data_IF_657439278338
#
_entry.id   IF_657439278338
#
_cell.length_a   1.000
_cell.length_b   1.000
_cell.length_c   1.000
_cell.angle_alpha   90.00
_cell.angle_beta   90.00
_cell.angle_gamma   90.00
#
_symmetry.space_group_name_H-M   'P 1'
#
loop_
_entity.id
_entity.type
_entity.pdbx_description
1 polymer ?
#
# COMPACT_ATOMS: atom_id res chain seq x y z
N UNK A 1 -8.45 13.08 16.63
CA UNK A 1 -9.34 13.73 17.21
C UNK A 1 -9.09 13.68 18.97
N UNK A 2 -8.52 12.68 19.63
CA UNK A 2 -8.07 12.58 20.82
C UNK A 2 -6.70 13.59 21.36
N UNK A 3 -5.64 13.58 20.26
CA UNK A 3 -4.52 14.66 20.35
C UNK A 3 -4.85 15.84 20.50
N UNK A 4 -6.88 15.79 20.59
CA UNK A 4 -6.68 17.76 20.83
C UNK A 4 -6.63 17.87 22.16
N UNK A 5 -5.78 19.27 22.10
CA UNK A 5 -5.98 20.31 23.41
C UNK A 5 -7.07 20.05 24.66
N UNK A 6 -8.34 20.13 23.82
CA UNK A 6 -9.56 19.83 24.70
C UNK A 6 -9.80 18.56 25.34
N UNK A 7 -9.23 17.54 24.92
CA UNK A 7 -9.50 16.01 24.91
C UNK A 7 -8.04 15.37 25.80
N UNK A 8 -7.01 14.93 25.30
CA UNK A 8 -5.98 14.40 25.61
C UNK A 8 -4.64 15.09 25.21
N UNK A 9 -3.99 15.83 24.69
CA UNK A 9 -3.70 16.49 24.25
C UNK A 9 -3.06 17.50 24.76
N UNK A 10 -3.00 17.50 25.97
CA UNK A 10 -1.99 18.29 27.19
C UNK A 10 -1.20 17.80 27.91
N UNK A 11 -0.37 18.73 28.53
CA UNK A 11 1.06 18.46 28.94
C UNK A 11 0.94 17.04 30.05
N UNK A 12 -0.02 17.40 30.31
CA UNK A 12 -0.69 16.18 32.08
C UNK A 12 -1.25 15.03 31.33
N UNK A 13 -1.96 15.06 30.49
CA UNK A 13 -2.58 13.53 29.46
C UNK A 13 -2.33 13.31 28.14
N UNK A 14 -0.80 13.58 27.78
CA UNK A 14 -0.11 12.85 26.72
C UNK A 14 0.05 11.56 27.17
N UNK A 15 0.34 10.60 28.35
CA UNK A 15 0.68 9.64 28.25
C UNK A 15 -0.46 8.70 28.52
N UNK A 16 -1.25 9.34 29.01
CA UNK A 16 -3.03 8.58 28.48
C UNK A 16 -3.20 8.46 26.95
N UNK A 17 -3.16 9.64 26.31
CA UNK A 17 -2.97 9.37 24.87
C UNK A 17 -2.53 8.28 24.33
N UNK A 18 -1.56 7.97 24.85
CA UNK A 18 -0.65 6.78 24.47
C UNK A 18 -0.93 5.32 24.83
N UNK A 19 -1.53 5.61 26.24
CA UNK A 19 -2.29 4.36 26.76
C UNK A 19 -3.00 4.03 26.07
N UNK A 20 -4.10 4.78 25.68
CA UNK A 20 -5.15 4.11 25.19
C UNK A 20 -5.11 3.04 24.04
N UNK A 21 -4.08 2.66 23.03
CA UNK A 21 -3.88 2.02 23.28
C UNK A 21 -4.15 0.50 23.50
N UNK A 22 -4.05 0.08 24.61
CA UNK A 22 -4.49 -0.76 26.08
C UNK A 22 -5.76 -1.19 25.80
N UNK A 23 -6.30 -0.38 25.36
CA UNK A 23 -7.93 -0.49 25.74
C UNK A 23 -8.76 -1.12 24.80
N UNK A 24 -8.08 -0.97 23.15
CA UNK A 24 -8.62 -1.78 21.87
C UNK A 24 -7.50 -3.03 22.00
N UNK A 25 -6.09 -3.53 22.57
CA UNK A 25 -5.85 -4.51 22.79
C UNK A 25 -6.53 -5.38 23.71
N UNK A 26 -7.14 -5.19 24.83
CA UNK A 26 -7.50 -6.13 25.88
C UNK A 26 -8.99 -6.25 25.28
N UNK A 27 -9.95 -5.43 24.90
CA UNK A 27 -10.98 -5.30 23.93
C UNK A 27 -10.90 -6.83 22.71
N UNK A 28 -9.84 -6.59 22.25
CA UNK A 28 -9.15 -7.50 21.07
C UNK A 28 -8.64 -8.89 21.60
N UNK A 29 -8.15 -8.84 22.34
CA UNK A 29 -7.93 -10.34 23.61
C UNK A 29 -8.67 -11.16 23.76
N UNK A 30 -10.25 -10.07 24.70
CA UNK A 30 -11.14 -10.89 25.33
C UNK A 30 -12.36 -11.14 23.66
N UNK A 31 -12.01 -10.55 23.09
CA UNK A 31 -12.88 -10.92 21.81
C UNK A 31 -12.60 -11.71 20.84
N UNK A 32 -10.99 -12.24 21.20
CA UNK A 32 -10.41 -13.11 20.12
C UNK A 32 -10.56 -14.62 20.93
N UNK A 33 -10.78 -14.76 22.54
CA UNK A 33 -11.59 -15.92 23.10
C UNK A 33 -12.74 -16.28 22.41
N UNK A 34 -13.82 -15.14 22.12
CA UNK A 34 -15.31 -15.90 21.32
C UNK A 34 -14.92 -15.87 20.03
N UNK A 35 -13.84 -15.49 19.32
CA UNK A 35 -13.66 -15.86 17.21
C UNK A 35 -12.88 -16.89 17.61
N UNK A 36 -14.21 -17.80 16.50
CA UNK A 36 -13.35 -18.99 15.85
C UNK A 36 -12.03 -19.34 15.37
N UNK A 37 -11.48 -20.25 15.41
CA UNK A 37 -9.87 -20.42 14.42
C UNK A 37 -10.34 -20.42 13.30
N UNK A 38 -9.78 -19.88 12.40
CA UNK A 38 -9.94 -19.88 10.92
C UNK A 38 -9.80 -21.21 10.51
N UNK A 39 -11.27 -21.97 9.55
CA UNK A 39 -11.58 -23.17 8.78
C UNK A 39 -10.45 -23.50 8.00
N UNK A 40 -9.46 -22.31 7.45
CA UNK A 40 -9.03 -23.17 6.62
C UNK A 40 -7.82 -23.40 7.14
N UNK A 41 -7.03 -23.14 8.01
CA UNK A 41 -5.88 -23.16 9.39
C UNK A 41 -5.95 -24.85 10.02
N UNK A 42 -8.02 -25.14 10.15
CA UNK A 42 -7.74 -26.37 11.08
C UNK A 42 -8.06 -27.25 9.91
N UNK A 43 -8.37 -27.15 8.74
CA UNK A 43 -8.52 -27.98 7.37
C UNK A 43 -7.23 -28.16 7.38
N UNK A 44 -6.33 -27.20 6.80
CA UNK A 44 -5.00 -27.45 6.08
C UNK A 44 -4.18 -27.68 6.82
N UNK A 45 -3.86 -27.19 7.90
CA UNK A 45 -2.64 -27.12 9.19
C UNK A 45 -2.62 -27.92 9.77
N UNK A 46 -3.94 -28.05 10.73
CA UNK A 46 -4.31 -29.25 11.82
C UNK A 46 -4.49 -30.44 11.42
N UNK A 47 -5.04 -30.64 9.97
CA UNK A 47 -5.97 -32.03 9.46
C UNK A 47 -6.95 -32.21 9.86
N UNK A 48 -8.23 -30.99 10.68
CA UNK A 48 -8.96 -31.42 11.23
C UNK A 48 -10.36 -30.95 10.83
N UNK A 49 -10.55 -31.95 9.48
CA UNK A 49 -11.75 -31.36 8.90
C UNK A 49 -12.93 -31.28 9.73
N UNK A 50 -13.76 -32.43 10.97
CA UNK A 50 -14.84 -32.05 11.26
C UNK A 50 -15.12 -30.85 12.19
N UNK A 51 -14.31 -30.03 12.80
CA UNK A 51 -13.49 -28.92 13.37
C UNK A 51 -14.27 -27.63 12.18
N UNK A 52 -13.32 -27.57 11.47
CA UNK A 52 -13.46 -26.99 10.21
C UNK A 52 -14.52 -26.93 9.61
N UNK A 53 -15.68 -27.77 9.36
CA UNK A 53 -17.00 -27.89 8.93
C UNK A 53 -18.10 -26.97 9.92
N UNK A 54 -17.73 -27.56 11.33
CA UNK A 54 -18.60 -26.86 12.59
C UNK A 54 -18.46 -25.60 12.79
N UNK A 55 -17.05 -25.11 12.53
CA UNK A 55 -16.67 -23.65 12.26
C UNK A 55 -17.35 -23.11 11.09
N UNK A 56 -17.13 -23.38 10.13
CA UNK A 56 -18.09 -22.96 9.02
C UNK A 56 -19.19 -22.77 8.77
N UNK A 57 -20.41 -23.80 9.27
CA UNK A 57 -21.35 -23.85 9.13
C UNK A 57 -22.14 -22.80 10.37
N UNK A 58 -21.08 -22.70 11.03
CA UNK A 58 -21.85 -21.47 11.91
C UNK A 58 -20.98 -19.48 11.51
N UNK A 59 -20.23 -19.87 10.96
CA UNK A 59 -19.73 -18.85 10.02
C UNK A 59 -21.13 -18.40 8.88
N UNK A 60 -21.34 -19.40 8.27
CA UNK A 60 -22.29 -19.07 6.92
C UNK A 60 -23.41 -19.12 7.22
N UNK A 61 -23.84 -19.65 8.56
CA UNK A 61 -24.95 -19.68 8.72
C UNK A 61 -26.32 -20.91 8.36
N UNK A 62 -25.56 -21.65 7.73
CA UNK A 62 -25.93 -22.52 6.71
C UNK A 62 -25.34 -24.23 7.06
N UNK A 63 -26.55 -25.26 6.80
CA UNK A 63 -25.78 -26.81 7.10
C UNK A 63 -24.51 -27.00 6.23
N UNK A 64 -24.95 -27.02 4.61
CA UNK A 64 -24.51 -27.43 3.31
C UNK A 64 -23.20 -26.03 3.67
N UNK A 65 -22.10 -26.87 3.96
CA UNK A 65 -20.44 -26.16 4.01
C UNK A 65 -19.63 -26.67 2.88
N UNK A 66 -20.43 -27.94 1.89
CA UNK A 66 -19.73 -29.23 1.13
C UNK A 66 -18.87 -28.51 0.16
N UNK A 67 -19.02 -27.43 -0.80
CA UNK A 67 -18.81 -26.49 -1.43
C UNK A 67 -17.40 -25.79 -0.93
N UNK A 68 -17.74 -25.25 0.17
CA UNK A 68 -16.61 -24.27 0.77
C UNK A 68 -15.34 -25.55 1.42
N UNK A 69 -15.61 -26.84 1.88
CA UNK A 69 -14.74 -27.30 2.07
C UNK A 69 -13.84 -28.43 0.94
N UNK A 70 -14.78 -28.50 0.06
CA UNK A 70 -14.31 -28.50 -1.46
C UNK A 70 -13.08 -27.69 -1.77
N UNK A 71 -13.39 -26.24 -2.09
CA UNK A 71 -12.81 -25.97 -2.24
C UNK A 71 -11.21 -25.76 -1.59
N UNK A 72 -11.41 -25.34 -0.49
CA UNK A 72 -10.30 -25.44 0.62
C UNK A 72 -9.69 -26.76 0.66
N UNK A 73 -9.99 -28.13 0.29
CA UNK A 73 -9.07 -29.20 0.00
C UNK A 73 -8.15 -29.19 -1.29
N UNK A 74 -8.95 -28.28 -2.79
CA UNK A 74 -8.59 -28.37 -3.76
C UNK A 74 -7.25 -27.16 -3.49
N UNK A 75 -7.69 -25.97 -3.03
CA UNK A 75 -6.57 -25.47 -2.39
C UNK A 75 -5.31 -25.92 -1.92
N UNK A 76 -5.54 -26.50 -0.54
CA UNK A 76 -4.49 -27.77 -0.11
C UNK A 76 -4.38 -28.28 -0.93
N UNK A 77 -4.53 -29.06 -1.65
CA UNK A 77 -4.27 -29.88 -3.03
C UNK A 77 -2.54 -28.75 -4.05
N UNK A 78 -3.29 -27.64 -3.97
CA UNK A 78 -2.52 -26.80 -5.18
C UNK A 78 -1.27 -26.08 -4.19
N UNK A 79 -1.46 -25.88 -3.39
CA UNK A 79 -0.34 -25.73 -1.95
C UNK A 79 0.56 -26.27 -1.71
N UNK A 80 0.03 -27.62 -1.13
CA UNK A 80 1.38 -28.85 -1.60
C UNK A 80 1.76 -29.23 -2.12
N UNK A 81 1.39 -28.92 -3.50
CA UNK A 81 2.00 -28.84 -4.74
C UNK A 81 2.96 -28.17 -5.04
N UNK A 82 2.66 -26.98 -4.73
CA UNK A 82 3.97 -25.97 -4.53
C UNK A 82 4.92 -26.06 -3.55
N UNK A 83 6.34 -25.80 -4.31
CA UNK A 83 7.22 -25.78 -3.50
C UNK A 83 7.18 -24.24 -2.65
N UNK A 84 7.34 -24.03 -1.12
CA UNK A 84 7.35 -23.40 -0.41
C UNK A 84 8.76 -22.28 -1.07
N UNK A 85 8.50 -21.23 -1.24
CA UNK A 85 9.39 -19.95 -1.25
C UNK A 85 10.30 -19.51 -0.15
N UNK A 86 11.23 -19.46 -0.42
CA UNK A 86 12.18 -18.90 0.87
C UNK A 86 12.29 -17.29 0.04
N UNK A 87 12.68 -16.55 0.85
CA UNK A 87 13.34 -14.87 0.32
C UNK A 87 13.98 -15.00 -0.53
N UNK A 88 15.02 -15.69 -0.50
CA UNK A 88 16.38 -15.65 -1.30
C UNK A 88 15.92 -16.05 -2.69
N UNK A 89 15.07 -16.91 -2.91
CA UNK A 89 14.37 -17.65 -3.96
C UNK A 89 13.43 -17.07 -4.53
N UNK A 90 12.86 -15.84 -4.12
CA UNK A 90 12.30 -14.92 -5.08
C UNK A 90 13.29 -13.66 -6.23
N UNK A 91 14.44 -13.83 -5.73
CA UNK A 91 15.12 -12.51 -6.02
C UNK A 91 16.26 -13.49 -7.39
N UNK A 92 16.37 -15.00 -6.45
CA UNK A 92 17.01 -15.84 -7.86
C UNK A 92 16.82 -15.97 -8.68
N UNK A 93 14.91 -16.62 -8.51
CA UNK A 93 14.03 -17.32 -9.60
C UNK A 93 13.73 -16.18 -10.57
N UNK A 94 14.24 -16.23 -12.07
CA UNK A 94 13.14 -15.30 -13.08
C UNK A 94 12.14 -15.24 -13.25
N UNK A 95 11.01 -16.44 -12.78
CA UNK A 95 9.69 -16.34 -12.56
C UNK A 95 9.22 -15.73 -11.35
N UNK A 96 9.89 -15.11 -10.51
CA UNK A 96 9.58 -14.28 -9.38
C UNK A 96 10.18 -13.09 -9.36
N UNK A 97 11.21 -12.89 -9.96
CA UNK A 97 11.89 -11.67 -9.58
C UNK A 97 11.43 -10.14 -10.32
N UNK A 98 10.36 -10.46 -11.10
CA UNK A 98 9.76 -9.52 -11.91
C UNK A 98 8.52 -8.82 -10.89
N UNK A 99 8.05 -10.10 -10.75
CA UNK A 99 7.05 -10.02 -9.36
C UNK A 99 7.15 -9.22 -8.48
N UNK A 100 8.38 -9.84 -7.78
CA UNK A 100 9.09 -9.09 -6.62
C UNK A 100 9.54 -7.53 -6.39
N UNK A 101 10.38 -7.30 -7.68
CA UNK A 101 10.29 -6.17 -7.92
C UNK A 101 9.38 -5.21 -8.56
N UNK A 102 8.26 -5.44 -8.85
CA UNK A 102 6.73 -4.85 -8.54
C UNK A 102 6.44 -4.33 -7.48
N UNK A 103 6.22 -5.90 -6.57
CA UNK A 103 5.97 -5.63 -5.13
C UNK A 103 6.54 -4.69 -4.23
N UNK A 104 7.88 -4.77 -4.52
CA UNK A 104 8.78 -3.72 -3.50
C UNK A 104 8.55 -2.45 -4.23
N UNK A 105 8.42 -1.75 -5.65
CA UNK A 105 8.40 -0.46 -5.65
C UNK A 105 6.98 -0.25 -6.04
N UNK A 106 5.78 -0.84 -5.56
CA UNK A 106 4.49 -0.03 -5.02
C UNK A 106 5.08 -0.35 -3.71
N UNK A 107 5.52 -0.86 -2.92
CA UNK A 107 5.30 -0.39 -1.41
C UNK A 107 5.93 0.97 -1.16
N UNK A 108 7.55 1.22 -2.00
CA UNK A 108 7.93 1.79 -2.09
C UNK A 108 7.37 3.54 -2.56
N UNK A 109 6.53 3.43 -3.71
CA UNK A 109 5.71 4.14 -4.11
C UNK A 109 4.47 4.72 -3.10
N UNK A 110 4.23 3.96 -2.38
CA UNK A 110 3.01 4.40 -1.22
C UNK A 110 3.59 5.49 -0.58
N UNK A 111 5.06 4.88 0.14
CA UNK A 111 5.40 5.58 1.34
C UNK A 111 6.85 6.71 0.85
N UNK A 112 7.16 6.67 -0.21
CA UNK A 112 7.91 7.87 -1.11
C UNK A 112 7.03 8.47 -1.31
N UNK A 113 5.98 8.43 -2.12
CA UNK A 113 4.83 9.50 -2.06
C UNK A 113 4.96 10.76 -1.50
N UNK A 114 5.33 10.21 0.02
CA UNK A 114 4.96 11.81 1.28
C UNK A 114 4.52 11.61 1.87
N UNK A 115 3.11 10.42 1.86
CA UNK A 115 2.18 10.85 3.00
C UNK A 115 2.05 10.55 4.32
N UNK A 116 3.34 10.05 4.76
CA UNK A 116 3.68 10.25 6.41
C UNK A 116 4.05 11.68 6.26
N UNK A 117 5.20 12.19 5.68
CA UNK A 117 5.21 13.34 5.93
C UNK A 117 4.43 14.41 6.37
N UNK A 118 3.10 14.16 5.29
CA UNK A 118 1.85 15.00 5.46
C UNK A 118 1.32 14.37 6.83
N UNK A 119 1.03 13.33 6.79
CA UNK A 119 0.69 12.96 8.21
C UNK A 119 0.96 13.42 9.91
N UNK A 120 2.31 12.88 9.86
CA UNK A 120 3.23 13.00 10.82
C UNK A 120 3.44 14.76 11.04
N UNK A 121 4.00 15.47 10.08
CA UNK A 121 4.12 16.96 10.09
C UNK A 121 3.03 17.80 9.65
N UNK A 122 2.07 17.69 9.55
CA UNK A 122 0.47 18.35 8.50
C UNK A 122 0.30 19.69 9.21
N UNK A 123 0.68 19.48 10.71
CA UNK A 123 0.18 20.73 11.51
C UNK A 123 0.98 21.57 11.53
N UNK A 124 2.47 21.50 11.44
CA UNK A 124 3.43 22.31 11.44
C UNK A 124 3.60 22.87 9.70
N UNK A 125 3.46 21.96 8.97
CA UNK A 125 2.86 22.80 7.38
C UNK A 125 1.53 23.35 6.86
N UNK A 126 0.61 23.31 7.96
CA UNK A 126 -0.42 24.43 7.68
C UNK A 126 -0.22 25.70 8.20
N UNK A 127 0.51 25.19 9.53
CA UNK A 127 1.36 26.45 10.46
C UNK A 127 2.34 27.32 10.01
N UNK A 128 3.01 26.63 9.13
CA UNK A 128 4.27 27.26 8.37
C UNK A 128 3.16 28.42 7.29
N UNK A 129 2.39 27.72 6.49
CA UNK A 129 1.46 28.33 5.32
C UNK A 129 0.30 29.18 5.93
N UNK A 130 0.46 29.52 7.29
CA UNK A 130 -0.17 30.87 7.75
C UNK A 130 -1.51 30.33 8.36
N UNK A 131 -1.84 29.25 8.57
CA UNK A 131 -3.29 28.41 8.70
C UNK A 131 -2.87 29.46 10.19
N UNK A 132 -4.25 29.70 10.82
CA UNK A 132 -4.48 30.32 12.42
C UNK A 132 -4.67 29.09 13.15
N UNK A 133 -5.88 27.90 12.73
CA UNK A 133 -5.94 27.04 13.53
C UNK A 133 -5.82 25.56 12.70
N UNK A 134 -4.39 24.97 12.66
CA UNK A 134 -3.52 23.92 11.98
C UNK A 134 -4.29 22.79 12.48
N UNK A 135 -4.54 22.64 13.50
CA UNK A 135 -4.94 21.49 13.79
C UNK A 135 -6.29 21.09 13.46
N UNK A 136 -7.23 21.87 13.37
CA UNK A 136 -8.32 21.17 12.50
C UNK A 136 -8.53 20.65 10.95
N UNK A 137 -7.41 21.67 10.66
CA UNK A 137 -6.78 21.64 9.12
C UNK A 137 -6.16 19.60 9.02
N UNK A 138 -5.51 19.64 9.81
CA UNK A 138 -5.34 18.33 10.41
C UNK A 138 -5.83 16.80 10.27
N UNK A 139 -7.43 17.61 11.02
CA UNK A 139 -8.27 16.81 11.76
C UNK A 139 -9.29 16.56 9.96
N UNK A 140 -9.55 18.08 9.44
CA UNK A 140 -9.86 17.74 7.89
C UNK A 140 -9.49 16.84 7.07
N UNK A 141 -7.93 16.94 6.77
CA UNK A 141 -7.15 15.78 6.17
C UNK A 141 -7.43 14.19 7.17
N UNK A 142 -7.69 13.87 8.11
CA UNK A 142 -7.97 12.66 8.00
C UNK A 142 -9.47 11.96 8.45
N UNK A 143 -10.22 12.82 7.97
CA UNK A 143 -11.76 12.91 7.59
C UNK A 143 -11.79 12.81 5.46
N UNK A 144 -11.01 13.10 5.40
CA UNK A 144 -10.91 13.21 3.82
C UNK A 144 -10.02 11.75 3.87
N UNK A 145 -9.36 11.03 4.25
CA UNK A 145 -8.52 10.07 4.28
C UNK A 145 -9.53 9.10 4.65
N UNK A 146 -10.34 8.72 6.00
CA UNK A 146 -11.31 8.20 5.49
C UNK A 146 -12.48 7.81 4.63
N UNK A 147 -13.03 9.45 4.34
CA UNK A 147 -13.58 8.92 3.11
C UNK A 147 -13.67 8.72 1.55
N UNK A 148 -12.38 9.09 1.32
CA UNK A 148 -11.67 8.20 0.25
C UNK A 148 -11.23 7.21 0.32
N UNK A 149 -10.56 6.09 1.94
CA UNK A 149 -11.12 5.09 1.66
C UNK A 149 -12.02 4.34 1.56
N UNK A 150 -12.88 4.53 1.94
CA UNK A 150 -14.73 4.12 1.77
C UNK A 150 -14.62 3.92 0.10
N UNK A 151 -14.43 5.35 -0.39
CA UNK A 151 -14.64 5.71 -2.15
C UNK A 151 -14.20 4.42 -2.82
N UNK A 152 -12.68 4.27 -2.09
CA UNK A 152 -11.26 3.48 -3.02
C UNK A 152 -11.78 2.32 -2.31
N UNK A 153 -12.66 1.45 -1.47
CA UNK A 153 -13.41 0.64 -1.58
C UNK A 153 -14.39 -0.10 -2.84
N UNK A 154 -15.20 0.79 -3.14
CA UNK A 154 -16.20 0.62 -4.15
C UNK A 154 -15.56 0.82 -5.81
N UNK A 155 -14.30 1.54 -5.76
CA UNK A 155 -13.31 1.98 -7.16
C UNK A 155 -12.55 0.97 -7.49
N UNK A 156 -12.23 0.16 -6.74
CA UNK A 156 -10.62 -0.74 -6.91
C UNK A 156 -11.53 -2.00 -7.89
N UNK A 157 -12.99 -2.11 -7.58
CA UNK A 157 -13.71 -3.41 -8.12
C UNK A 157 -13.73 -2.91 -9.77
N UNK A 158 -14.06 -1.95 -9.78
CA UNK A 158 -14.85 -1.17 -11.23
C UNK A 158 -13.72 -0.95 -12.04
N UNK A 159 -12.61 0.50 -11.67
CA UNK A 159 -11.54 0.44 -12.51
C UNK A 159 -10.15 -0.12 -12.72
N UNK A 160 -9.89 -0.89 -11.88
CA UNK A 160 -9.06 -1.69 -11.86
C UNK A 160 -7.54 -1.17 -11.15
N UNK A 161 -6.76 -1.72 -10.91
CA UNK A 161 -5.34 -1.34 -9.69
C UNK A 161 -4.70 -0.55 -10.28
N UNK A 162 -4.50 -0.51 -11.92
CA UNK A 162 -3.09 -0.37 -12.40
C UNK A 162 -3.25 1.31 -12.57
N UNK A 163 -5.34 1.54 -13.54
CA UNK A 163 -5.39 2.73 -13.59
C UNK A 163 -5.84 3.50 -11.95
N UNK A 164 -6.22 2.63 -11.10
CA UNK A 164 -6.39 3.71 -9.93
C UNK A 164 -4.93 3.98 -9.36
N UNK A 165 -4.10 3.13 -9.08
CA UNK A 165 -2.68 3.81 -8.81
C UNK A 165 -1.71 4.80 -9.95
N UNK A 166 -2.37 4.23 -10.96
CA UNK A 166 -1.57 5.89 -11.59
C UNK A 166 -2.21 7.38 -11.52
N UNK A 167 -3.68 6.77 -11.62
CA UNK A 167 -4.78 8.33 -11.21
C UNK A 167 -4.27 8.77 -9.57
N UNK A 168 -3.70 8.08 -8.58
CA UNK A 168 -3.31 8.53 -7.32
C UNK A 168 -2.22 8.92 -7.06
N UNK A 169 -1.10 8.45 -7.98
CA UNK A 169 0.47 8.64 -7.93
C UNK A 169 -0.11 10.49 -9.03
N UNK A 170 -0.37 10.41 -10.24
CA UNK A 170 -0.56 11.36 -11.09
C UNK A 170 -0.73 12.48 -10.65
N UNK A 171 -2.22 12.49 -9.49
CA UNK A 171 -2.94 13.70 -8.71
C UNK A 171 -1.95 13.65 -7.96
N UNK A 172 -2.04 13.13 -6.98
CA UNK A 172 -0.89 13.17 -5.64
C UNK A 172 0.14 14.33 -6.23
N UNK A 173 0.99 14.11 -7.85
CA UNK A 173 1.90 14.82 -8.32
C UNK A 173 1.69 16.48 -8.38
N UNK A 174 0.52 16.33 -8.95
CA UNK A 174 -0.16 17.72 -9.20
C UNK A 174 -0.25 18.47 -7.77
N UNK A 175 -0.60 17.64 -6.65
CA UNK A 175 -1.19 18.39 -5.59
C UNK A 175 0.10 18.74 -5.20
N UNK A 176 1.33 17.77 -4.91
CA UNK A 176 3.13 18.20 -4.26
C UNK A 176 3.36 19.38 -5.10
N UNK A 177 3.04 19.69 -6.36
CA UNK A 177 3.18 21.15 -6.94
C UNK A 177 2.60 22.32 -6.68
N UNK A 178 1.14 22.10 -6.28
CA UNK A 178 0.34 22.92 -5.54
C UNK A 178 0.74 23.50 -4.10
N UNK A 179 1.37 22.51 -3.49
CA UNK A 179 1.97 22.55 -2.37
C UNK A 179 2.79 23.56 -2.39
N UNK A 180 3.83 23.00 -2.63
CA UNK A 180 5.25 23.86 -2.89
C UNK A 180 4.87 25.25 -4.02
N UNK A 181 3.76 25.83 -4.73
CA UNK A 181 3.39 26.98 -4.87
C UNK A 181 2.77 27.56 -3.69
N UNK A 182 2.01 26.79 -3.28
CA UNK A 182 1.33 27.71 -2.09
C UNK A 182 2.16 27.90 -0.69
N UNK A 183 3.39 26.90 -0.41
CA UNK A 183 4.22 27.55 0.82
C UNK A 183 5.48 28.63 0.20
N UNK A 184 5.73 28.68 -1.49
CA UNK A 184 6.66 29.73 -1.68
C UNK A 184 6.21 31.34 -1.96
N UNK A 185 4.79 30.82 -1.69
CA UNK A 185 3.79 32.24 -1.90
C UNK A 185 3.61 32.62 -1.19
N UNK A 186 3.60 32.40 0.00
CA UNK A 186 2.44 32.62 1.16
C UNK A 186 2.94 33.79 2.11
N UNK A 187 3.98 34.62 1.83
CA UNK A 187 4.22 36.16 2.14
C UNK A 187 3.75 36.91 1.54
N UNK A 188 3.41 36.84 -0.25
CA UNK A 188 3.30 37.51 -1.16
C UNK A 188 1.66 37.66 -1.24
N UNK A 189 1.15 36.51 -0.82
CA UNK A 189 -0.44 35.59 -1.29
C UNK A 189 -1.36 35.53 0.01
N UNK A 190 -2.02 36.43 0.82
CA UNK A 190 -3.15 35.89 1.50
C UNK A 190 -3.79 34.95 1.77
N UNK A 191 -4.53 34.82 0.49
CA UNK A 191 -5.22 34.00 0.06
C UNK A 191 -4.55 32.80 0.01
N UNK A 192 -3.47 32.67 -0.34
CA UNK A 192 -2.85 31.04 -0.92
C UNK A 192 -2.69 30.25 -0.09
N UNK A 193 -2.80 29.84 1.74
CA UNK A 193 -2.98 29.35 2.33
C UNK A 193 -4.62 27.98 1.99
N UNK A 194 -5.28 29.04 1.84
CA UNK A 194 -6.05 28.24 1.41
C UNK A 194 -6.04 27.23 0.30
N UNK A 195 -5.21 27.37 -0.31
CA UNK A 195 -4.39 26.86 -1.56
C UNK A 195 -3.76 25.28 -1.37
N UNK A 196 -3.01 25.71 0.23
CA UNK A 196 -2.37 24.54 0.88
C UNK A 196 -3.12 23.56 1.83
N UNK A 197 -4.24 24.43 2.12
CA UNK A 197 -4.98 23.30 2.74
C UNK A 197 -5.94 22.36 1.54
N UNK A 198 -5.90 22.82 0.34
CA UNK A 198 -7.17 21.95 -0.70
C UNK A 198 -5.71 21.10 -1.39
N UNK A 199 -4.75 21.56 -1.59
CA UNK A 199 -3.93 20.61 -2.09
C UNK A 199 -3.48 19.63 -1.02
N UNK A 200 -3.48 19.90 -0.02
CA UNK A 200 -2.92 18.62 0.70
C UNK A 200 -4.03 17.75 1.04
N UNK A 201 -5.33 18.32 1.14
CA UNK A 201 -6.53 17.35 0.99
C UNK A 201 -6.99 16.57 -0.25
N UNK A 202 -6.75 17.41 -1.59
CA UNK A 202 -6.40 16.33 -2.64
C UNK A 202 -5.33 15.08 -2.53
N UNK A 203 -3.99 15.64 -2.17
CA UNK A 203 -3.02 15.03 -1.98
C UNK A 203 -3.72 13.55 -1.07
N UNK A 204 -4.02 13.58 -0.42
CA UNK A 204 -4.55 12.69 1.19
C UNK A 204 -5.69 11.97 0.11
N UNK A 205 -6.24 12.50 -0.55
CA UNK A 205 -7.68 11.64 -1.60
C UNK A 205 -7.11 10.97 -2.85
N UNK A 206 -6.22 11.56 -3.32
CA UNK A 206 -5.46 10.79 -4.33
C UNK A 206 -4.85 9.76 -3.91
N UNK A 207 -3.83 9.67 -2.62
CA UNK A 207 -3.21 8.63 -2.06
C UNK A 207 -4.54 7.24 -1.49
N UNK A 208 -5.63 7.71 -1.19
CA UNK A 208 -6.52 7.01 -0.72
C UNK A 208 -7.22 6.39 -1.94
N UNK A 209 -7.13 6.70 -3.04
CA UNK A 209 -7.95 5.69 -4.01
C UNK A 209 -6.95 5.39 -5.02
N UNK A 210 -5.27 5.18 -4.66
CA UNK A 210 -4.48 4.53 -5.41
C UNK A 210 -3.41 4.11 -4.66
N UNK A 211 -2.48 4.65 -4.55
CA UNK A 211 -1.07 4.39 -3.30
C UNK A 211 -1.59 3.62 -1.88
N UNK A 212 -2.73 4.14 -1.28
CA UNK A 212 -2.72 3.55 -0.42
C UNK A 212 -3.39 2.07 -0.04
N UNK A 213 -4.47 1.60 -0.58
CA UNK A 213 -4.49 -0.06 -0.95
C UNK A 213 -4.29 -0.77 -2.12
N UNK A 214 -3.64 -0.28 -3.21
CA UNK A 214 -3.27 -0.83 -4.22
C UNK A 214 -2.21 -1.63 -4.13
N UNK A 215 -1.40 -1.23 -3.44
CA UNK A 215 0.44 -2.20 -3.04
C UNK A 215 -0.17 -3.46 -2.17
N UNK A 216 -1.04 -3.41 -1.11
CA UNK A 216 -1.51 -4.32 -0.51
C UNK A 216 -2.27 -5.54 -1.46
N UNK A 217 -3.02 -5.17 -2.33
CA UNK A 217 -3.58 -5.75 -2.81
C UNK A 217 -2.88 -6.95 -3.94
N UNK A 218 -2.17 -5.92 -4.95
CA UNK A 218 -1.31 -6.36 -5.83
C UNK A 218 -0.17 -7.84 -5.14
N UNK A 219 -0.08 -7.18 -4.05
CA UNK A 219 1.29 -8.23 -3.95
C UNK A 219 0.88 -9.71 -3.84
N UNK A 220 -0.82 -9.62 -3.32
CA UNK A 220 -1.43 -10.52 -3.05
C UNK A 220 -1.83 -11.39 -4.23
N UNK A 221 -2.23 -10.69 -5.17
CA UNK A 221 -2.75 -10.78 -6.58
C UNK A 221 -1.58 -11.35 -7.54
N UNK A 222 -0.28 -10.94 -7.19
CA UNK A 222 0.89 -10.81 -7.97
C UNK A 222 1.57 -12.84 -7.67
N UNK A 223 1.63 -13.03 -6.63
CA UNK A 223 1.81 -14.43 -6.06
C UNK A 223 0.67 -15.59 -5.84
N UNK A 224 1.01 -16.67 -6.11
CA UNK A 224 0.44 -18.11 -5.95
C UNK A 224 0.98 -18.50 -4.20
N UNK A 225 0.29 -18.91 -3.70
CA UNK A 225 0.16 -19.54 -2.64
C UNK A 225 1.47 -19.73 -1.78
N UNK A 226 2.50 -20.49 -2.17
CA UNK A 226 3.76 -20.76 -2.23
C UNK A 226 4.44 -19.95 -1.73
N UNK A 227 4.93 -18.76 -2.75
CA UNK A 227 5.79 -18.19 -2.49
C UNK A 227 5.41 -16.47 -2.01
N UNK A 228 3.93 -16.43 -2.14
CA UNK A 228 3.04 -15.19 -1.15
C UNK A 228 3.36 -14.81 0.32
N UNK A 229 3.86 -15.36 1.36
CA UNK A 229 3.94 -15.21 2.31
C UNK A 229 5.09 -14.59 2.18
N UNK A 230 6.15 -15.26 1.33
CA UNK A 230 7.35 -14.70 1.67
C UNK A 230 7.67 -13.61 1.03
N UNK A 231 6.97 -13.18 -0.22
CA UNK A 231 6.67 -11.91 -0.62
C UNK A 231 6.37 -10.81 0.02
N UNK A 232 4.93 -11.38 0.65
CA UNK A 232 4.37 -10.32 1.50
C UNK A 232 4.93 -9.82 2.87
N UNK A 233 6.47 -10.63 3.55
CA UNK A 233 7.09 -10.24 4.38
C UNK A 233 8.18 -9.34 3.34
N UNK A 234 8.79 -9.30 2.66
CA UNK A 234 9.74 -8.43 2.01
C UNK A 234 9.19 -7.06 1.17
N UNK A 235 7.47 -7.34 0.83
CA UNK A 235 6.82 -6.11 0.42
C UNK A 235 6.92 -5.44 1.92
N UNK A 236 6.34 -6.25 2.95
CA UNK A 236 5.87 -5.27 4.14
C UNK A 236 7.45 -4.32 5.08
N UNK A 237 8.49 -5.38 4.67
CA UNK A 237 9.77 -4.84 5.16
C UNK A 237 10.40 -3.50 4.11
N UNK A 238 10.11 -3.94 3.04
CA UNK A 238 10.39 -2.43 2.32
C UNK A 238 9.36 -1.36 2.53
N UNK A 239 7.96 -1.45 2.79
CA UNK A 239 6.98 -0.46 3.51
C UNK A 239 7.42 -0.11 4.43
N UNK A 240 8.24 -0.75 5.83
CA UNK A 240 8.00 0.01 6.75
C UNK A 240 9.79 0.60 6.45
N UNK A 241 10.45 0.30 6.06
CA UNK A 241 12.32 0.63 5.85
C UNK A 241 11.65 2.10 4.97
N UNK A 242 11.40 1.56 4.13
CA UNK A 242 10.60 3.14 3.45
C UNK A 242 10.02 4.23 4.28
N UNK A 243 9.01 4.26 5.23
CA UNK A 243 8.36 4.67 5.83
C UNK A 243 9.39 5.40 7.06
N UNK A 244 10.44 4.26 7.33
CA UNK A 244 11.19 4.81 8.36
C UNK A 244 11.90 5.59 8.05
N UNK A 245 12.87 5.76 6.34
CA UNK A 245 13.35 6.70 5.71
C UNK A 245 12.39 8.01 5.79
N UNK A 246 11.29 8.17 5.58
CA UNK A 246 10.83 9.16 5.52
C UNK A 246 10.56 9.95 6.68
N UNK A 247 10.23 9.37 7.68
CA UNK A 247 9.97 10.02 8.99
C UNK A 247 11.60 10.53 9.51
N UNK A 248 12.50 9.86 9.37
CA UNK A 248 13.37 10.23 9.85
C UNK A 248 14.20 11.78 9.07
N UNK A 249 14.51 11.17 7.42
CA UNK A 249 15.23 12.30 6.93
C UNK A 249 14.07 13.26 6.36
N UNK A 250 12.74 13.24 6.51
CA UNK A 250 12.03 14.47 5.99
C UNK A 250 12.50 15.74 6.83
N UNK A 251 12.75 16.14 7.91
CA UNK A 251 12.67 17.14 8.87
C UNK A 251 14.36 17.66 8.66
N UNK A 252 15.03 17.11 8.13
CA UNK A 252 16.83 17.51 7.55
C UNK A 252 16.43 18.24 5.92
N UNK A 253 15.73 17.59 5.14
CA UNK A 253 15.33 17.54 4.16
C UNK A 253 14.53 19.10 3.81
N UNK A 254 13.24 18.98 4.95
CA UNK A 254 12.29 20.16 5.21
C UNK A 254 13.35 21.50 5.29
N UNK A 255 14.31 21.29 6.36
CA UNK A 255 15.36 22.01 6.58
C UNK A 255 16.02 22.90 5.66
N UNK A 256 16.64 22.20 4.80
CA UNK A 256 17.49 22.25 3.55
C UNK A 256 16.77 23.12 2.34
N UNK A 257 15.33 22.55 1.95
CA UNK A 257 14.46 22.92 1.04
C UNK A 257 13.62 23.71 0.94
N UNK A 258 13.11 23.59 2.56
CA UNK A 258 12.21 24.99 2.94
C UNK A 258 10.54 24.68 2.08
N UNK A 259 10.07 26.32 1.14
CA UNK A 259 8.81 25.23 0.19
C UNK A 259 8.86 24.22 -1.14
N UNK A 260 10.09 24.18 -1.11
CA UNK A 260 10.71 23.04 -2.60
C UNK A 260 10.61 21.67 -1.80
N UNK A 261 10.51 21.27 -0.80
CA UNK A 261 10.72 20.12 -0.14
C UNK A 261 9.64 18.92 -0.61
N UNK A 262 8.58 19.57 -1.37
CA UNK A 262 7.55 18.76 -2.06
C UNK A 262 8.06 18.24 -3.43
N UNK A 263 9.01 18.88 -3.98
CA UNK A 263 9.27 18.33 -5.44
C UNK A 263 10.09 17.28 -5.11
N UNK A 264 10.72 16.29 -4.08
CA UNK A 264 11.65 15.56 -3.96
C UNK A 264 10.65 14.20 -4.30
N UNK A 265 9.28 14.63 -3.56
CA UNK A 265 8.16 14.12 -3.80
C UNK A 265 7.11 13.79 -4.76
N UNK A 266 7.46 14.75 -5.74
CA UNK A 266 7.21 14.91 -7.02
C UNK A 266 8.04 14.27 -7.81
N UNK A 267 9.17 14.39 -8.20
CA UNK A 267 9.99 13.11 -8.74
C UNK A 267 10.15 12.06 -8.51
N UNK A 268 9.95 11.56 -7.29
CA UNK A 268 9.17 10.18 -7.11
C UNK A 268 7.93 9.59 -7.37
N UNK A 269 6.94 10.31 -7.27
CA UNK A 269 5.44 10.00 -8.00
C UNK A 269 5.40 10.15 -9.30
N UNK A 270 6.40 10.80 -9.91
CA UNK A 270 6.78 10.99 -11.21
C UNK A 270 7.76 9.42 -12.32
N UNK A 271 8.54 9.38 -11.20
CA UNK A 271 9.11 8.17 -11.16
C UNK A 271 8.38 6.62 -11.17
N UNK A 272 7.67 6.91 -9.91
CA UNK A 272 6.68 5.69 -10.07
C UNK A 272 5.27 5.55 -11.03
N UNK A 273 4.80 6.84 -11.23
CA UNK A 273 4.03 6.59 -12.09
C UNK A 273 4.40 6.50 -13.75
N UNK A 274 5.42 6.33 -14.19
CA UNK A 274 6.53 6.03 -15.19
C UNK A 274 6.67 4.69 -14.91
N UNK A 275 6.75 4.03 -13.92
CA UNK A 275 7.28 2.41 -13.21
C UNK A 275 5.97 1.48 -13.48
N UNK A 276 5.27 2.24 -13.21
CA UNK A 276 3.78 1.48 -13.06
C UNK A 276 2.56 1.68 -14.23
N UNK A 277 3.27 2.83 -15.10
CA UNK A 277 2.78 2.80 -16.77
C UNK A 277 3.68 1.51 -17.66
N UNK A 278 4.75 1.18 -17.60
CA UNK A 278 5.53 0.33 -17.77
C UNK A 278 5.56 -0.73 -17.54
N UNK A 279 5.52 -1.16 -16.23
CA UNK A 279 5.94 -2.91 -15.58
C UNK A 279 4.93 -3.50 -14.81
N UNK A 280 3.92 -2.38 -14.29
CA UNK A 280 2.54 -2.98 -13.41
C UNK A 280 1.56 -3.44 -14.22
N UNK A 281 1.45 -5.09 -14.30
CA UNK A 281 0.14 -5.39 -15.18
C UNK A 281 -1.53 -5.00 -14.36
N UNK A 282 -1.88 -5.09 -15.00
CA UNK A 282 -3.64 -5.25 -14.61
C UNK A 282 -3.88 -6.35 -14.28
N UNK A 283 -4.09 -6.47 -12.49
CA UNK A 283 -4.68 -7.92 -12.07
C UNK A 283 -6.27 -7.83 -12.36
N UNK A 284 -7.10 -7.21 -12.02
CA UNK A 284 -8.66 -6.83 -12.11
C UNK A 284 -8.68 -7.79 -12.76
N UNK A 285 -9.51 -9.42 -12.41
CA UNK A 285 -10.47 -10.56 -12.87
C UNK A 285 -9.32 -11.10 -13.44
N UNK A 286 -8.04 -11.27 -13.32
CA UNK A 286 -7.18 -12.29 -13.95
C UNK A 286 -7.06 -13.16 -12.82
N UNK A 287 -6.48 -14.55 -13.47
CA UNK A 287 -5.96 -15.55 -12.74
C UNK A 287 -4.58 -15.60 -12.22
N UNK A 288 -3.97 -16.20 -11.33
CA UNK A 288 -2.05 -16.16 -10.39
C UNK A 288 -1.86 -16.94 -12.31
N UNK A 289 -2.40 -17.56 -12.41
CA UNK A 289 -1.95 -18.61 -14.09
C UNK A 289 -1.35 -17.90 -15.19
N UNK A 290 -2.62 -16.77 -15.08
CA UNK A 290 -2.66 -15.73 -16.16
C UNK A 290 -1.42 -14.98 -16.26
N UNK A 291 -1.09 -14.50 -15.08
CA UNK A 291 -0.31 -13.04 -14.69
C UNK A 291 1.12 -13.93 -14.60
N UNK A 292 0.82 -14.91 -14.19
CA UNK A 292 2.57 -15.49 -14.27
C UNK A 292 2.68 -16.09 -15.88
N UNK A 293 2.26 -16.41 -16.59
CA UNK A 293 2.81 -16.62 -18.27
C UNK A 293 2.64 -15.19 -18.74
N UNK A 294 2.27 -14.02 -18.54
CA UNK A 294 2.48 -13.36 -18.98
C UNK A 294 3.94 -12.58 -18.20
N UNK A 295 4.46 -13.13 -17.19
CA UNK A 295 5.90 -12.62 -17.35
C UNK A 295 6.44 -13.39 -17.92
N UNK A 296 6.68 -14.90 -18.30
CA UNK A 296 7.26 -16.21 -18.63
C UNK A 296 6.82 -15.92 -19.84
N UNK A 297 6.22 -15.29 -20.66
CA UNK A 297 6.10 -14.94 -22.35
C UNK A 297 7.29 -13.42 -22.42
N UNK A 298 7.38 -12.37 -21.48
CA UNK A 298 7.91 -11.29 -21.66
C UNK A 298 9.34 -11.67 -21.36
N UNK A 299 9.69 -12.55 -21.17
CA UNK A 299 11.04 -13.21 -20.83
C UNK A 299 11.79 -13.59 -21.93
N UNK A 300 10.72 -14.24 -22.82
CA UNK A 300 11.20 -15.18 -23.55
C UNK A 300 11.54 -14.56 -25.00
N UNK A 301 10.56 -13.00 -24.84
CA UNK A 301 10.81 -12.06 -26.05
C UNK A 301 12.10 -10.98 -25.40
N UNK A 302 12.03 -11.36 -24.12
CA UNK A 302 13.70 -10.43 -23.91
C UNK A 302 14.97 -11.21 -24.43
N UNK A 303 14.44 -12.24 -24.33
CA UNK A 303 15.76 -13.71 -24.99
C UNK A 303 15.90 -13.42 -26.55
N UNK A 304 14.90 -13.52 -27.16
CA UNK A 304 14.96 -13.57 -28.57
C UNK A 304 15.48 -12.22 -29.24
N UNK A 305 15.19 -11.11 -28.77
CA UNK A 305 15.22 -9.87 -29.05
C UNK A 305 17.36 -10.03 -28.47
N UNK A 306 17.58 -10.64 -27.66
CA UNK A 306 18.92 -10.67 -27.47
C UNK A 306 19.67 -11.64 -28.24
N UNK A 307 19.14 -12.66 -29.24
CA UNK A 307 20.03 -13.42 -29.97
C UNK A 307 20.16 -12.68 -31.23
N UNK A 308 19.46 -12.15 -31.69
CA UNK A 308 18.94 -11.48 -32.95
C UNK A 308 20.49 -10.34 -32.93
N UNK A 309 20.74 -10.10 -32.34
CA UNK A 309 22.09 -8.91 -32.38
C UNK A 309 23.54 -9.46 -32.35
N UNK A 310 23.73 -10.78 -32.08
CA UNK A 310 25.12 -11.02 -32.84
C UNK A 310 24.88 -11.30 -34.62
N UNK A 311 25.94 -10.25 -34.50
CA UNK A 311 26.01 -10.41 -36.71
C UNK A 311 26.90 -11.54 -36.36
N UNK A 312 26.80 -12.69 -37.15
CA UNK A 312 27.87 -14.22 -37.88
C UNK A 312 28.91 -13.13 -38.62
N UNK A 313 30.03 -13.35 -38.04
CA UNK A 313 31.60 -12.90 -38.58
C UNK A 313 31.26 -14.08 -39.45
N UNK A 314 31.22 -14.07 -40.77
CA UNK A 314 31.55 -14.65 -41.63
C UNK A 314 33.17 -14.92 -42.08
N UNK A 315 32.97 -16.13 -41.84
CA UNK A 315 35.07 -16.64 -41.86
C UNK A 315 34.57 -17.42 -43.76
N UNK A 316 35.20 -16.66 -44.30
CA UNK A 316 36.21 -16.76 -45.71
C UNK A 316 37.41 -16.26 -45.92
#
# INVERSE_FOLDING_TARGET
IFGLESIMGTETLWPLLLGFTILPAILQCVALFFCPESPRFLLINKREEEKARGVLQKLRGTQDVSQDIVEMQEESAKMSQEKKVNVIELFRSPNYRQAIIIAIVLQLSQQLSGINAVFYYSTGIFERAGITQPVYATIGAGVVNTVFTVVSLFLVERAGRRTLHLVGLGGMAVCAVLMTIALALKDSVEWIRYISIAATFGFVALFEIGPGPIPWFIVAELFSQGPRPAAMAVAGCSNWTSNFLVGMLFPYAEKLCGPYVFLIFFAFLVIFFIFTFFKVPETKGRTFEDISRGFEGRAEDSSSSRVEKNPMVELN
#
